data_IF_760260542668
#
_entry.id   IF_760260542668
#
_cell.length_a   1.000
_cell.length_b   1.000
_cell.length_c   1.000
_cell.angle_alpha   90.00
_cell.angle_beta   90.00
_cell.angle_gamma   90.00
#
_symmetry.space_group_name_H-M   'P 1'
#
loop_
_entity.id
_entity.type
_entity.pdbx_description
1 polymer ?
#
# COMPACT_ATOMS: atom_id res chain seq x y z
N UNK A 1 10.68 17.62 2.79
CA UNK A 1 9.61 16.97 3.09
C UNK A 1 8.91 17.04 4.36
N UNK A 2 7.69 16.95 4.02
CA UNK A 2 6.50 17.11 5.01
C UNK A 2 6.12 15.99 5.61
N UNK A 3 6.04 15.05 5.23
CA UNK A 3 5.78 13.72 6.16
C UNK A 3 6.78 13.97 7.21
N UNK A 4 8.34 13.60 7.09
CA UNK A 4 9.20 13.88 8.19
C UNK A 4 9.69 14.86 8.94
N UNK A 5 8.46 16.18 9.00
CA UNK A 5 8.10 16.63 9.86
C UNK A 5 6.67 16.97 10.32
N UNK A 6 6.08 15.82 10.76
CA UNK A 6 5.25 15.52 11.39
C UNK A 6 3.92 15.62 10.54
N UNK A 7 4.05 16.12 9.19
CA UNK A 7 2.49 15.74 8.61
C UNK A 7 1.55 14.56 9.06
N UNK A 8 0.34 14.48 9.16
CA UNK A 8 -0.61 13.70 9.46
C UNK A 8 -1.79 13.21 8.49
N UNK A 9 -1.95 14.24 7.56
CA UNK A 9 -2.71 14.26 6.79
C UNK A 9 -2.41 15.04 5.29
N UNK A 10 -2.25 14.85 4.14
CA UNK A 10 -2.66 15.52 2.90
C UNK A 10 -3.93 15.52 1.70
N UNK A 11 -4.22 16.38 1.33
CA UNK A 11 -5.09 16.33 -0.21
C UNK A 11 -3.67 15.90 -1.43
N UNK A 12 -3.73 14.60 -2.49
CA UNK A 12 -2.98 14.17 -2.90
C UNK A 12 -3.70 13.20 -4.07
N UNK A 13 -3.06 12.72 -5.21
CA UNK A 13 -3.68 12.11 -5.63
C UNK A 13 -3.05 10.36 -5.49
N UNK A 14 -4.31 9.58 -4.99
CA UNK A 14 -4.22 8.31 -4.47
C UNK A 14 -4.00 7.17 -5.60
N UNK A 15 -4.28 7.67 -6.71
CA UNK A 15 -4.17 7.14 -8.12
C UNK A 15 -3.28 7.07 -8.72
N UNK A 16 -2.10 7.98 -8.39
CA UNK A 16 -0.79 7.96 -8.98
C UNK A 16 0.32 7.25 -8.07
N UNK A 17 1.00 6.31 -8.79
CA UNK A 17 1.74 5.27 -8.26
C UNK A 17 2.60 5.71 -7.55
N UNK A 18 3.25 6.57 -8.02
CA UNK A 18 4.68 7.42 -7.43
C UNK A 18 4.32 8.35 -5.91
N UNK A 19 3.41 8.51 -5.96
CA UNK A 19 2.48 9.14 -4.80
C UNK A 19 2.60 7.95 -3.02
N UNK A 20 1.42 7.08 -3.93
CA UNK A 20 1.55 5.99 -3.19
C UNK A 20 2.90 4.95 -2.20
N UNK A 21 3.84 5.20 -3.39
CA UNK A 21 4.78 4.49 -2.71
C UNK A 21 5.82 5.14 -2.04
N UNK A 22 5.97 6.46 -2.11
CA UNK A 22 6.80 7.62 -1.52
C UNK A 22 6.10 7.39 -0.29
N UNK A 23 4.59 7.81 -0.16
CA UNK A 23 3.75 7.20 1.07
C UNK A 23 4.16 5.99 2.12
N UNK A 24 3.84 4.78 1.56
CA UNK A 24 4.01 3.63 1.82
C UNK A 24 5.75 3.40 2.45
N UNK A 25 6.57 3.87 1.61
CA UNK A 25 7.51 4.27 1.93
C UNK A 25 8.10 4.90 3.40
N UNK A 26 7.69 6.31 3.19
CA UNK A 26 7.61 6.92 4.00
C UNK A 26 6.92 6.35 5.89
N UNK A 27 6.20 5.60 5.82
CA UNK A 27 5.14 4.73 6.94
C UNK A 27 6.49 4.20 7.36
N UNK A 28 6.75 2.88 6.50
CA UNK A 28 7.85 2.27 6.73
C UNK A 28 9.04 2.67 7.37
N UNK A 29 9.27 3.46 7.03
CA UNK A 29 10.90 4.24 7.62
C UNK A 29 10.60 4.97 8.56
N UNK A 30 8.89 5.62 8.80
CA UNK A 30 8.88 5.86 10.36
C UNK A 30 8.16 5.11 10.96
N UNK A 31 8.34 3.92 10.93
CA UNK A 31 7.86 2.76 12.01
C UNK A 31 5.91 2.89 11.86
N UNK A 32 5.83 3.28 10.94
CA UNK A 32 3.99 3.50 10.92
C UNK A 32 3.20 2.42 10.17
N UNK A 33 4.29 1.73 9.54
CA UNK A 33 3.65 0.09 9.56
C UNK A 33 4.33 -1.19 10.15
N UNK A 34 3.61 -1.72 10.52
CA UNK A 34 3.94 -3.00 11.92
C UNK A 34 4.55 -3.84 11.07
N UNK A 35 5.37 -4.17 11.51
CA UNK A 35 6.58 -5.55 10.31
C UNK A 35 6.82 -5.13 8.83
N UNK A 36 6.40 -3.71 8.54
CA UNK A 36 6.68 -3.48 7.18
C UNK A 36 5.89 -4.14 6.17
N UNK A 37 4.10 -4.80 6.54
CA UNK A 37 3.44 -5.23 6.23
C UNK A 37 2.41 -4.67 4.92
N UNK A 38 2.29 -3.27 4.70
CA UNK A 38 1.83 -2.48 4.01
C UNK A 38 2.80 -2.51 2.75
N UNK A 39 4.23 -2.34 2.97
CA UNK A 39 5.04 -2.02 2.27
C UNK A 39 5.70 -3.31 1.57
N UNK A 40 5.07 -4.55 1.78
CA UNK A 40 5.82 -6.21 1.49
C UNK A 40 4.41 -6.09 0.49
N UNK A 41 3.48 -5.82 0.65
CA UNK A 41 2.18 -6.04 0.05
C UNK A 41 2.23 -4.91 -1.71
N UNK A 42 2.52 -4.25 -1.15
CA UNK A 42 2.81 -2.93 -2.41
C UNK A 42 3.72 -2.99 -3.31
N UNK A 43 4.78 -3.65 -2.94
CA UNK A 43 6.26 -4.09 -3.63
C UNK A 43 5.27 -5.33 -4.62
N UNK A 44 4.50 -6.30 -3.86
CA UNK A 44 3.89 -7.17 -4.94
C UNK A 44 3.02 -6.49 -6.08
N UNK A 45 2.66 -5.24 -6.06
CA UNK A 45 1.15 -4.49 -6.99
C UNK A 45 2.62 -3.95 -7.82
N UNK A 46 3.78 -3.58 -7.69
CA UNK A 46 4.98 -3.13 -8.33
C UNK A 46 5.18 -4.19 -9.14
N UNK A 47 5.29 -5.34 -8.85
CA UNK A 47 5.74 -6.16 -9.68
C UNK A 47 4.58 -6.88 -10.43
N UNK A 48 3.21 -6.70 -10.52
CA UNK A 48 2.44 -6.72 -10.96
C UNK A 48 2.09 -5.83 -12.04
N UNK A 49 2.71 -4.62 -12.17
CA UNK A 49 2.59 -3.64 -12.96
C UNK A 49 3.66 -3.68 -13.99
N UNK A 50 5.27 -3.87 -13.21
CA UNK A 50 6.46 -4.63 -14.12
C UNK A 50 6.05 -5.77 -15.08
N UNK A 51 4.88 -7.01 -14.76
CA UNK A 51 4.14 -7.47 -15.59
C UNK A 51 3.30 -7.33 -16.53
N UNK A 52 3.42 -6.04 -16.58
CA UNK A 52 2.05 -5.12 -17.33
C UNK A 52 0.98 -4.84 -17.02
N UNK A 53 0.48 -5.23 -16.07
CA UNK A 53 -0.81 -5.14 -15.43
C UNK A 53 -0.91 -3.40 -15.50
N UNK A 54 -2.18 -3.06 -15.45
CA UNK A 54 -2.50 -1.55 -14.40
C UNK A 54 -1.90 -1.23 -13.66
N UNK A 55 -1.62 -0.21 -13.19
CA UNK A 55 -1.90 -0.03 -11.28
C UNK A 55 -3.01 -0.06 -10.64
N UNK A 56 -4.40 0.38 -11.13
CA UNK A 56 -5.37 0.03 -10.64
C UNK A 56 -6.25 -1.17 -10.76
N UNK A 57 -5.68 -1.71 -11.44
CA UNK A 57 -6.38 -3.27 -11.34
C UNK A 57 -4.88 -3.86 -10.41
N UNK A 58 -3.94 -4.42 -10.56
CA UNK A 58 -2.92 -4.28 -9.53
C UNK A 58 -3.44 -4.11 -8.11
N UNK A 59 -3.78 -2.94 -7.74
CA UNK A 59 -4.10 -2.57 -6.74
C UNK A 59 -5.25 -2.92 -5.83
N UNK A 60 -6.05 -3.12 -7.10
CA UNK A 60 -7.07 -3.71 -6.47
C UNK A 60 -7.25 -5.16 -6.42
N UNK A 61 -6.93 -6.05 -7.01
CA UNK A 61 -6.44 -7.29 -6.96
C UNK A 61 -5.90 -7.54 -5.34
N UNK A 62 -4.75 -6.83 -4.92
CA UNK A 62 -4.00 -6.66 -3.73
C UNK A 62 -5.11 -6.45 -2.98
N UNK A 63 -6.20 -5.63 -3.03
CA UNK A 63 -6.81 -5.35 -2.25
C UNK A 63 -8.24 -6.33 -1.61
N UNK A 64 -8.45 -7.33 -2.50
CA UNK A 64 -9.03 -8.46 -3.17
C UNK A 64 -8.28 -9.39 -1.63
N UNK A 65 -7.59 -9.77 -2.49
CA UNK A 65 -6.32 -10.69 -1.55
C UNK A 65 -6.64 -10.70 -0.05
N UNK A 66 -6.94 -9.20 0.31
CA UNK A 66 -6.92 -8.73 2.01
C UNK A 66 -8.16 -9.17 2.50
N UNK A 67 -9.07 -8.83 2.48
CA UNK A 67 -10.61 -9.24 2.22
C UNK A 67 -11.26 -10.43 2.99
N UNK A 68 -10.38 -11.48 2.01
CA UNK A 68 -10.32 -12.97 2.11
C UNK A 68 -10.25 -13.36 3.52
N UNK A 69 -9.05 -13.09 3.86
CA UNK A 69 -8.13 -13.66 4.93
C UNK A 69 -8.72 -13.06 6.54
N UNK A 70 -9.89 -11.98 6.46
CA UNK A 70 -10.68 -11.58 7.68
C UNK A 70 -11.93 -12.06 8.08
N UNK A 71 -12.52 -12.47 6.97
CA UNK A 71 -13.88 -13.23 6.95
C UNK A 71 -13.69 -15.03 7.75
N UNK A 72 -12.54 -15.18 7.49
CA UNK A 72 -12.47 -16.87 7.33
C UNK A 72 -12.14 -17.26 8.82
N UNK A 73 -11.40 -15.88 9.56
CA UNK A 73 -11.31 -16.13 11.19
C UNK A 73 -12.37 -16.05 11.98
N UNK A 74 -12.93 -14.88 11.55
CA UNK A 74 -14.90 -15.30 12.19
C UNK A 74 -16.04 -16.08 12.22
N UNK A 75 -15.12 -17.19 11.53
CA UNK A 75 -16.16 -18.28 10.90
C UNK A 75 -15.34 -19.64 11.97
N UNK A 76 -14.70 -19.70 13.07
CA UNK A 76 -13.91 -20.47 13.52
C UNK A 76 -14.08 -20.13 14.95
#
# INVERSE_FOLDING_TARGET
MAIGAGMTSAIMNPVRQMEMEAIRAANFLMNHDANGGEWIRFAKVLEAVEAGATFAEASAAASQATSGRRGGRRAR
#
